data_IF_446611000086
#
_entry.id   IF_446611000086
#
_cell.length_a   1.000
_cell.length_b   1.000
_cell.length_c   1.000
_cell.angle_alpha   90.00
_cell.angle_beta   90.00
_cell.angle_gamma   90.00
#
_symmetry.space_group_name_H-M   'P 1'
#
loop_
_entity.id
_entity.type
_entity.pdbx_description
1 polymer ?
#
# COMPACT_ATOMS: atom_id res chain seq x y z
N UNK A 1 -17.67 -2.34 23.11
CA UNK A 1 -16.76 -2.09 24.05
C UNK A 1 -15.35 -1.67 22.45
N UNK A 2 -15.91 -0.33 21.84
CA UNK A 2 -14.82 0.14 20.82
C UNK A 2 -13.53 0.13 20.96
N UNK A 3 -12.50 -0.30 20.34
CA UNK A 3 -10.91 -0.47 20.57
C UNK A 3 -10.32 1.54 19.95
N UNK A 4 -10.25 2.75 20.25
CA UNK A 4 -10.05 3.61 19.97
C UNK A 4 -8.97 3.27 19.19
N UNK A 5 -9.09 3.48 18.17
CA UNK A 5 -7.58 2.89 16.81
C UNK A 5 -7.91 2.15 16.03
N UNK A 6 -8.76 1.26 16.21
CA UNK A 6 -9.59 -0.18 15.75
C UNK A 6 -9.98 0.61 13.99
N UNK A 7 -9.79 1.38 13.31
CA UNK A 7 -10.78 1.35 11.78
C UNK A 7 -10.61 0.17 10.98
N UNK A 8 -12.00 -0.37 10.69
CA UNK A 8 -12.19 -1.38 10.16
C UNK A 8 -11.76 -1.49 8.64
N UNK A 9 -11.68 0.14 8.26
CA UNK A 9 -11.49 0.12 6.81
C UNK A 9 -10.22 0.61 6.60
N UNK A 10 -9.34 0.17 7.56
CA UNK A 10 -7.47 0.63 7.03
C UNK A 10 -7.11 -1.14 7.34
N UNK A 11 -5.70 -1.34 5.87
CA UNK A 11 -5.57 -2.68 6.12
C UNK A 11 -3.85 -2.34 6.04
N UNK A 12 -3.19 -3.23 7.60
CA UNK A 12 -1.84 -3.19 7.51
C UNK A 12 -0.86 -3.47 6.46
N UNK A 13 -0.23 -2.96 5.65
CA UNK A 13 0.58 -3.10 4.66
C UNK A 13 2.59 -2.71 4.87
N UNK A 14 3.36 -3.48 3.73
CA UNK A 14 4.47 -3.06 3.92
C UNK A 14 4.83 -2.02 3.13
N UNK A 15 5.29 -0.93 2.90
CA UNK A 15 5.46 0.08 1.46
C UNK A 15 7.31 0.60 1.57
N UNK A 16 7.46 0.32 0.27
CA UNK A 16 8.69 0.11 0.09
C UNK A 16 9.08 1.23 -1.12
N UNK A 17 10.01 2.07 -0.39
CA UNK A 17 9.92 3.42 -1.11
C UNK A 17 11.51 3.53 -1.89
N UNK A 18 11.22 4.00 -3.25
CA UNK A 18 12.75 3.50 -4.13
C UNK A 18 13.17 2.23 -4.10
N UNK A 19 12.66 1.50 -4.18
CA UNK A 19 12.99 -0.08 -4.27
C UNK A 19 14.01 -0.89 -2.68
N UNK A 20 14.06 -0.01 -1.34
CA UNK A 20 14.78 -0.09 -0.74
C UNK A 20 14.01 -1.12 0.58
N UNK A 21 14.34 -1.29 1.62
CA UNK A 21 13.41 -2.50 2.54
C UNK A 21 12.49 -1.73 3.71
N UNK A 22 11.34 -2.59 3.13
CA UNK A 22 10.68 -1.33 4.63
C UNK A 22 10.81 -1.80 5.67
N UNK A 23 11.06 -0.83 6.22
CA UNK A 23 11.16 -1.07 7.69
C UNK A 23 9.95 -0.82 8.57
N UNK A 24 8.84 -0.16 8.37
CA UNK A 24 7.65 -0.61 9.34
C UNK A 24 6.81 -0.62 8.35
N UNK A 25 5.39 -1.35 9.44
CA UNK A 25 4.11 -1.37 8.74
C UNK A 25 3.15 -0.42 8.31
N UNK A 26 2.61 -0.11 7.53
CA UNK A 26 1.72 1.23 7.85
C UNK A 26 0.09 0.90 7.25
N UNK A 27 -0.57 1.44 8.19
CA UNK A 27 -2.25 1.49 8.31
C UNK A 27 -2.30 2.39 6.93
N UNK A 28 -3.19 1.78 5.54
CA UNK A 28 -3.55 2.11 4.48
C UNK A 28 -5.40 1.91 4.40
N UNK A 29 -5.91 3.12 4.08
CA UNK A 29 -7.54 2.97 3.72
C UNK A 29 -7.60 1.79 2.61
N UNK A 30 -8.79 1.26 2.91
CA UNK A 30 -9.51 0.06 1.75
C UNK A 30 -10.41 0.79 1.13
N UNK A 31 -10.47 2.17 1.33
CA UNK A 31 -11.86 2.28 0.41
C UNK A 31 -11.12 3.60 -0.56
N UNK A 32 -9.90 3.77 -0.61
CA UNK A 32 -9.19 4.91 -0.81
C UNK A 32 -8.86 5.15 -2.96
N UNK A 33 -9.29 5.94 -3.39
CA UNK A 33 -8.94 5.93 -4.80
C UNK A 33 -7.34 6.30 -4.75
N UNK A 34 -7.09 6.53 -6.19
CA UNK A 34 -5.50 6.11 -6.93
C UNK A 34 -4.71 7.62 -5.98
N UNK A 35 -5.55 8.68 -6.38
CA UNK A 35 -4.95 9.70 -5.67
C UNK A 35 -4.60 10.06 -4.35
N UNK A 36 -6.07 9.45 -3.98
CA UNK A 36 -5.87 9.18 -2.17
C UNK A 36 -5.02 8.24 -1.62
N UNK A 37 -4.27 7.34 -1.94
CA UNK A 37 -3.65 6.22 -1.98
C UNK A 37 -2.28 7.42 -2.37
N UNK A 38 -2.14 8.06 -2.96
CA UNK A 38 -0.83 8.59 -2.98
C UNK A 38 -0.59 9.69 -2.20
N UNK A 39 -1.37 10.29 -1.85
CA UNK A 39 -1.45 11.15 -0.91
C UNK A 39 -1.18 10.73 0.51
N UNK A 40 -1.75 9.72 1.02
CA UNK A 40 -1.44 8.59 2.29
C UNK A 40 0.24 8.19 1.98
N UNK A 41 0.62 7.98 1.00
CA UNK A 41 1.82 7.29 0.34
C UNK A 41 2.91 8.57 1.27
N UNK A 42 2.47 10.44 0.56
CA UNK A 42 3.25 11.00 0.54
C UNK A 42 3.09 11.11 1.95
N UNK A 43 2.32 11.28 2.57
CA UNK A 43 2.13 11.47 4.42
C UNK A 43 3.37 10.55 5.00
N UNK A 44 2.84 8.95 4.88
CA UNK A 44 4.06 8.12 5.37
C UNK A 44 5.66 8.67 5.26
N UNK A 45 5.72 9.23 3.68
CA UNK A 45 6.78 9.60 3.42
C UNK A 45 7.61 10.66 3.87
N UNK A 46 6.42 11.61 4.18
CA UNK A 46 7.47 12.84 4.88
C UNK A 46 7.35 12.57 6.80
N UNK A 47 6.55 11.54 7.24
CA UNK A 47 6.56 10.53 8.34
C UNK A 47 8.00 10.08 8.85
N UNK A 48 8.69 9.26 7.56
CA UNK A 48 9.82 8.56 7.11
C UNK A 48 11.35 9.54 7.37
N UNK A 49 11.01 10.40 6.29
CA UNK A 49 11.77 11.00 6.38
C UNK A 49 11.58 12.80 6.12
N UNK A 50 11.46 13.61 6.91
CA UNK A 50 10.70 14.94 7.08
C UNK A 50 11.40 15.61 6.22
N UNK A 51 12.52 15.68 5.25
CA UNK A 51 12.95 16.14 4.50
C UNK A 51 12.59 15.89 3.32
N UNK A 52 12.12 14.70 2.46
CA UNK A 52 11.79 14.98 1.18
C UNK A 52 10.42 15.39 1.42
N UNK A 53 9.97 16.47 0.52
CA UNK A 53 9.08 17.06 0.47
C UNK A 53 8.53 16.66 -1.29
N UNK A 54 8.89 15.34 -1.59
CA UNK A 54 9.02 14.65 -2.65
C UNK A 54 7.06 14.08 -3.25
N UNK A 55 6.54 14.50 -3.93
CA UNK A 55 5.56 13.98 -4.02
C UNK A 55 5.23 12.29 -4.98
N UNK A 56 4.89 11.68 -4.66
CA UNK A 56 4.53 9.78 -5.39
C UNK A 56 4.05 10.29 -6.29
N UNK A 57 4.75 9.73 -7.62
CA UNK A 57 4.35 10.35 -8.82
C UNK A 57 3.65 8.55 -9.15
N UNK A 58 4.12 7.31 -8.72
CA UNK A 58 4.26 6.02 -9.13
C UNK A 58 3.89 5.21 -7.74
N UNK A 59 2.68 3.95 -8.21
CA UNK A 59 2.62 3.20 -7.24
C UNK A 59 2.76 1.94 -7.59
N UNK A 60 3.59 0.98 -7.08
CA UNK A 60 3.46 -0.41 -7.69
C UNK A 60 3.21 -1.06 -6.42
N UNK A 61 2.11 -2.36 -7.10
CA UNK A 61 1.86 -3.08 -6.11
C UNK A 61 2.34 -4.56 -6.31
N UNK A 62 3.13 -5.15 -4.79
CA UNK A 62 3.46 -6.66 -5.15
C UNK A 62 2.39 -7.74 -4.92
N UNK A 63 1.80 -7.83 -6.13
CA UNK A 63 0.69 -8.99 -5.95
C UNK A 63 1.67 -10.55 -5.80
N UNK A 64 0.84 -10.98 -4.60
CA UNK A 64 0.80 -12.73 -4.39
C UNK A 64 0.84 -13.39 -5.29
N UNK A 65 1.25 -14.11 -5.97
CA UNK A 65 1.13 -15.30 -6.55
C UNK A 65 0.89 -16.62 -6.01
N UNK A 66 -0.09 -17.04 -5.76
CA UNK A 66 0.41 -18.67 -4.89
C UNK A 66 0.57 -19.13 -6.12
N UNK A 67 1.86 -20.20 -6.48
CA UNK A 67 1.56 -21.10 -7.08
C UNK A 67 1.07 -22.49 -6.87
N UNK A 68 0.61 -23.47 -7.03
CA UNK A 68 -0.16 -24.66 -6.89
C UNK A 68 1.19 -25.85 -5.93
N UNK A 69 2.20 -25.16 -6.16
CA UNK A 69 3.75 -25.76 -5.02
C UNK A 69 3.40 -25.44 -3.67
N UNK A 70 3.00 -24.22 -3.67
CA UNK A 70 2.44 -23.31 -2.15
C UNK A 70 3.43 -22.17 -2.08
N UNK A 71 4.47 -21.86 -2.81
CA UNK A 71 5.47 -20.94 -3.43
C UNK A 71 5.16 -19.87 -3.26
N UNK A 72 5.01 -18.89 -3.25
CA UNK A 72 4.26 -17.50 -2.88
C UNK A 72 5.15 -16.36 -3.40
N UNK A 73 5.48 -16.14 -5.08
CA UNK A 73 5.50 -15.25 -5.83
C UNK A 73 5.30 -14.22 -5.42
N UNK A 74 6.05 -13.05 -6.10
CA UNK A 74 5.06 -11.48 -6.18
C UNK A 74 5.71 -11.48 -7.60
N UNK A 75 4.37 -10.74 -8.26
CA UNK A 75 4.69 -10.15 -9.59
C UNK A 75 4.68 -8.80 -8.86
N UNK A 76 5.28 -7.73 -9.71
CA UNK A 76 4.80 -6.11 -9.83
C UNK A 76 4.08 -5.60 -10.60
N UNK A 77 2.87 -4.63 -10.06
CA UNK A 77 1.54 -3.81 -10.79
C UNK A 77 2.06 -2.66 -11.11
N UNK A 78 1.98 -2.02 -11.69
CA UNK A 78 1.89 -0.52 -11.73
C UNK A 78 -0.12 -0.47 -11.61
N UNK A 79 -0.11 0.45 -10.31
CA UNK A 79 -0.97 1.34 -10.36
C UNK A 79 -1.77 2.63 -10.68
N UNK A 80 -2.43 1.92 -11.98
CA UNK A 80 -2.68 3.39 -12.93
C UNK A 80 -4.10 3.90 -12.80
N UNK A 81 -5.22 3.14 -12.49
CA UNK A 81 -6.03 3.57 -12.50
C UNK A 81 -7.02 3.26 -10.74
N UNK A 82 -8.26 3.61 -10.54
CA UNK A 82 -8.48 3.85 -9.27
C UNK A 82 -9.07 2.15 -9.58
N UNK A 83 -9.02 1.62 -10.58
CA UNK A 83 -9.76 0.08 -10.65
C UNK A 83 -8.91 -1.04 -10.17
N UNK A 84 -7.40 -0.10 -10.18
CA UNK A 84 -6.42 -1.60 -10.20
C UNK A 84 -6.13 -0.98 -8.82
N UNK A 85 -6.67 -0.18 -8.02
CA UNK A 85 -6.37 0.10 -6.60
C UNK A 85 -7.37 -0.73 -6.31
N UNK A 86 -8.74 -0.73 -6.58
CA UNK A 86 -9.65 -1.45 -6.10
C UNK A 86 -9.21 -3.30 -6.26
N UNK A 87 -8.66 -3.40 -7.12
CA UNK A 87 -8.40 -5.02 -7.54
C UNK A 87 -7.63 -5.78 -6.49
N UNK A 88 -6.57 -4.33 -6.19
CA UNK A 88 -5.20 -4.67 -5.10
C UNK A 88 -5.39 -5.04 -4.33
N UNK A 89 -6.95 -3.96 -3.47
CA UNK A 89 -7.67 -4.17 -2.60
C UNK A 89 -8.71 -5.27 -1.86
N UNK A 90 -8.81 -6.06 -3.09
CA UNK A 90 -9.56 -7.29 -2.91
C UNK A 90 -8.94 -8.40 -2.65
N UNK A 91 -7.81 -8.18 -3.06
CA UNK A 91 -6.72 -9.65 -2.80
C UNK A 91 -6.68 -9.77 -1.68
N UNK A 92 -6.91 -8.32 -0.47
CA UNK A 92 -6.77 -8.59 1.05
C UNK A 92 -8.17 -9.08 1.19
N UNK A 93 -9.21 -8.84 0.76
CA UNK A 93 -10.59 -9.50 1.38
C UNK A 93 -11.18 -11.04 1.34
#
# INVERSE_FOLDING_TARGET
>A
MEFPGFDPNTKLTAVYYNGGTPSHLFKIRDDVALSGLKDELDQINRQLNHKDMRRVVGVEYRCPLSDSAGSLRFSRMKLKTDDDVRTMLSVFG
#
